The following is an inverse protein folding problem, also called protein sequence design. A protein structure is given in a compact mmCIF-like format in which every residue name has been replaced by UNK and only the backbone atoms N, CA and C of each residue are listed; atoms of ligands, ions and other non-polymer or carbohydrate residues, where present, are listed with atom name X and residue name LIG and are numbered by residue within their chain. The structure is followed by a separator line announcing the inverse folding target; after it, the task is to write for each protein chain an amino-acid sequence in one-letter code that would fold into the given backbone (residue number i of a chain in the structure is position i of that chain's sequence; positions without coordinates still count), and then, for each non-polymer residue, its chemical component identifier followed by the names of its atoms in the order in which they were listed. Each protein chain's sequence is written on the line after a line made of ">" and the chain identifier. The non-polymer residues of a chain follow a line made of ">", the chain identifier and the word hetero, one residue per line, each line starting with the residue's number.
data_IF_516674465217
#
_entry.id   IF_516674465217
#
_cell.length_a   1.000
_cell.length_b   1.000
_cell.length_c   1.000
_cell.angle_alpha   90.00
_cell.angle_beta   90.00
_cell.angle_gamma   90.00
#
_symmetry.space_group_name_H-M   'P 1'
#
loop_
_entity.id
_entity.type
_entity.pdbx_description
1 polymer ?
#
# COMPACT_ATOMS: atom_id res chain seq x y z
N UNK A 1 -7.34 10.52 -13.56
CA UNK A 1 -8.48 11.46 -15.05
C UNK A 1 -8.62 10.95 -16.03
N UNK A 2 -7.70 11.00 -17.21
CA UNK A 2 -7.67 10.72 -18.59
C UNK A 2 -8.55 8.76 -18.48
N UNK A 3 -8.08 7.91 -17.92
CA UNK A 3 -8.29 6.41 -17.33
C UNK A 3 -9.68 6.40 -16.68
N UNK A 4 -10.26 7.28 -16.21
CA UNK A 4 -11.77 7.36 -15.50
C UNK A 4 -12.13 7.76 -16.78
N UNK A 5 -12.11 8.57 -17.32
CA UNK A 5 -13.15 9.50 -18.27
C UNK A 5 -12.84 8.31 -19.60
N UNK A 6 -12.04 8.11 -20.02
CA UNK A 6 -12.18 6.46 -20.93
C UNK A 6 -13.17 5.87 -20.95
N UNK A 7 -13.42 5.41 -19.70
CA UNK A 7 -14.52 4.71 -19.43
C UNK A 7 -16.20 4.97 -20.03
N UNK A 8 -16.40 5.89 -20.22
CA UNK A 8 -17.48 6.71 -20.43
C UNK A 8 -18.58 6.43 -21.75
N UNK A 9 -17.49 5.51 -22.54
CA UNK A 9 -17.96 4.79 -24.35
C UNK A 9 -16.87 3.74 -24.25
N UNK A 10 -17.46 2.85 -23.13
CA UNK A 10 -16.38 1.21 -23.30
C UNK A 10 -17.27 0.27 -24.32
N UNK A 11 -16.46 0.36 -25.39
CA UNK A 11 -16.71 -0.62 -26.42
C UNK A 11 -16.47 -1.95 -26.66
N UNK A 12 -15.05 -2.24 -25.52
CA UNK A 12 -14.32 -3.55 -25.44
C UNK A 12 -13.57 -3.63 -23.85
N UNK A 13 -13.52 -4.70 -23.69
CA UNK A 13 -13.36 -4.99 -22.85
C UNK A 13 -11.59 -4.92 -22.62
N UNK A 14 -11.08 -5.09 -23.73
CA UNK A 14 -9.06 -4.41 -23.78
C UNK A 14 -9.54 -3.25 -23.56
N UNK A 15 -10.22 -2.01 -24.40
CA UNK A 15 -10.52 -0.56 -23.42
C UNK A 15 -10.54 -0.32 -22.16
N UNK A 16 -11.37 -1.09 -21.53
CA UNK A 16 -11.33 -1.56 -19.97
C UNK A 16 -10.37 -1.93 -19.09
N UNK A 17 -9.21 -2.87 -19.30
CA UNK A 17 -8.02 -2.71 -18.96
C UNK A 17 -6.85 -2.19 -19.21
N UNK A 18 -6.90 -1.12 -20.70
CA UNK A 18 -6.25 -0.29 -20.97
C UNK A 18 -6.14 0.87 -19.91
N UNK A 19 -8.02 1.26 -19.72
CA UNK A 19 -8.46 2.41 -18.49
C UNK A 19 -7.60 2.17 -17.50
N UNK A 20 -7.99 1.20 -16.81
CA UNK A 20 -7.58 0.36 -15.76
C UNK A 20 -5.99 0.90 -15.18
N UNK A 21 -5.19 0.13 -16.15
CA UNK A 21 -3.80 0.50 -16.70
C UNK A 21 -3.51 1.58 -16.17
N UNK A 22 -4.29 2.70 -16.88
CA UNK A 22 -3.90 4.32 -17.01
C UNK A 22 -4.44 4.42 -15.41
N UNK A 23 -5.29 4.35 -14.75
CA UNK A 23 -5.89 5.05 -13.89
C UNK A 23 -4.61 4.22 -12.81
N UNK A 24 -3.84 2.84 -12.61
CA UNK A 24 -2.92 2.70 -11.77
C UNK A 24 -1.90 3.17 -12.15
N UNK A 25 -1.50 3.79 -13.23
CA UNK A 25 -0.14 4.55 -13.38
C UNK A 25 -0.37 5.89 -12.92
N UNK A 26 -1.69 6.71 -13.11
CA UNK A 26 -2.07 7.58 -11.96
C UNK A 26 -1.46 7.63 -10.97
N UNK A 27 -2.21 6.85 -10.08
CA UNK A 27 -2.58 6.61 -8.65
C UNK A 27 -1.32 6.02 -8.22
N UNK A 28 -0.12 5.57 -8.84
CA UNK A 28 1.46 4.81 -8.44
C UNK A 28 2.29 6.19 -8.47
N UNK A 29 1.75 7.21 -9.61
CA UNK A 29 2.89 8.11 -9.78
C UNK A 29 2.51 8.63 -8.32
N UNK A 30 1.22 9.29 -7.94
CA UNK A 30 0.57 10.34 -6.76
C UNK A 30 1.26 9.35 -5.45
N UNK A 31 1.31 8.46 -5.09
CA UNK A 31 1.76 7.38 -4.15
C UNK A 31 2.93 7.31 -4.12
N UNK A 32 3.81 7.65 -5.30
CA UNK A 32 5.25 7.29 -4.96
C UNK A 32 5.85 8.49 -4.94
N UNK A 33 5.07 9.48 -5.11
CA UNK A 33 5.80 10.99 -4.54
C UNK A 33 5.48 11.63 -3.69
N UNK A 34 4.06 10.97 -3.22
CA UNK A 34 3.29 11.99 -1.84
C UNK A 34 3.90 11.91 -0.37
N UNK A 35 4.56 10.46 -0.33
CA UNK A 35 5.15 10.23 1.31
C UNK A 35 6.85 10.96 0.95
N UNK A 36 7.17 11.17 0.37
CA UNK A 36 7.93 11.85 0.49
C UNK A 36 8.16 13.61 0.37
N UNK A 37 7.06 14.28 0.03
CA UNK A 37 6.50 15.20 -0.13
C UNK A 37 6.17 15.90 1.61
N UNK A 38 5.37 14.83 1.84
CA UNK A 38 4.81 14.84 3.53
C UNK A 38 5.70 15.08 4.23
N UNK A 39 6.70 13.82 3.88
CA UNK A 39 7.91 14.03 5.04
C UNK A 39 8.45 15.08 4.95
N UNK A 40 8.50 16.19 3.75
CA UNK A 40 9.18 17.00 3.94
C UNK A 40 8.55 18.38 4.09
N UNK A 41 7.44 18.40 4.22
CA UNK A 41 6.46 19.74 4.52
C UNK A 41 5.83 19.39 5.82
N UNK A 42 5.82 18.28 6.51
CA UNK A 42 5.11 18.00 7.86
C UNK A 42 6.15 17.24 8.50
N UNK A 43 7.57 17.71 8.79
CA UNK A 43 8.39 16.87 9.54
C UNK A 43 8.06 16.36 10.93
N UNK A 44 7.24 17.28 12.09
CA UNK A 44 6.89 17.00 13.09
C UNK A 44 5.55 16.05 13.19
N UNK A 45 5.00 15.87 11.94
CA UNK A 45 3.52 15.46 11.95
C UNK A 45 3.14 14.14 10.69
N UNK A 46 4.31 13.74 10.12
CA UNK A 46 4.52 12.49 9.60
C UNK A 46 3.47 11.24 9.39
N UNK A 47 3.14 10.97 11.04
CA UNK A 47 2.18 9.88 11.51
C UNK A 47 0.90 10.13 11.42
N UNK A 48 0.53 11.74 11.59
CA UNK A 48 -0.63 12.06 11.63
C UNK A 48 -1.27 12.28 9.92
N UNK A 49 -0.16 12.85 9.23
CA UNK A 49 -0.85 13.22 7.53
C UNK A 49 -0.61 12.00 7.26
N UNK A 50 0.43 10.73 7.16
CA UNK A 50 0.62 10.13 6.31
C UNK A 50 -1.12 8.98 6.95
N UNK A 51 -1.53 8.81 7.86
CA UNK A 51 -2.82 8.31 8.93
C UNK A 51 -3.87 9.14 7.74
N UNK A 52 -4.09 10.22 7.67
CA UNK A 52 -4.95 10.92 6.97
C UNK A 52 -4.93 10.44 5.46
N UNK A 53 -3.53 10.23 4.84
CA UNK A 53 -3.61 10.23 3.57
C UNK A 53 -4.01 8.47 2.92
N UNK A 54 -3.80 7.45 3.80
CA UNK A 54 -4.16 6.39 4.28
C UNK A 54 -5.74 6.26 4.26
N UNK A 55 -6.13 6.80 5.36
CA UNK A 55 -7.52 6.90 5.34
C UNK A 55 -8.50 7.02 4.43
N UNK A 56 -7.69 8.71 4.02
CA UNK A 56 -8.89 9.04 1.98
C UNK A 56 -8.44 8.22 1.78
N UNK A 57 -7.37 7.23 1.24
CA UNK A 57 -6.93 6.26 0.16
C UNK A 57 -7.84 4.95 0.47
N UNK A 58 -7.69 4.90 1.39
CA UNK A 58 -8.99 3.00 1.62
C UNK A 58 -10.35 4.09 1.94
N UNK A 59 -10.68 5.13 2.24
CA UNK A 59 -12.69 5.51 2.42
C UNK A 59 -13.02 6.03 0.77
N UNK A 60 -12.01 6.47 0.07
CA UNK A 60 -12.52 6.48 -0.63
C UNK A 60 -12.98 5.66 -2.22
N UNK A 61 -11.48 4.49 -1.43
CA UNK A 61 -11.92 3.05 -2.46
C UNK A 61 -13.03 2.39 -1.82
N UNK A 62 -13.38 2.53 -0.15
CA UNK A 62 -14.95 2.38 0.06
C UNK A 62 -16.43 2.77 -0.39
N UNK A 63 -15.94 4.04 -0.95
CA UNK A 63 -16.93 4.65 -1.14
C UNK A 63 -17.23 4.45 -2.27
N UNK A 64 -16.06 4.54 -3.27
CA UNK A 64 -16.07 3.63 -4.43
C UNK A 64 -16.80 3.09 -4.89
N UNK A 65 -16.83 1.58 -3.86
CA UNK A 65 -17.73 0.17 -3.95
C UNK A 65 -18.86 0.46 -3.69
N UNK A 66 -19.16 1.24 -2.66
CA UNK A 66 -20.56 1.43 -2.04
C UNK A 66 -21.62 2.07 -3.25
N UNK A 67 -20.58 3.28 -3.89
CA UNK A 67 -21.27 4.56 -4.58
C UNK A 67 -21.30 3.56 -6.00
N UNK A 68 -20.66 3.14 -6.46
CA UNK A 68 -20.37 2.75 -7.54
C UNK A 68 -21.74 1.72 -8.31
N UNK A 69 -22.10 0.77 -7.45
CA UNK A 69 -23.15 0.17 -8.00
C UNK A 69 -24.36 0.61 -7.90
N UNK A 70 -24.08 1.31 -6.76
CA UNK A 70 -25.75 2.05 -6.81
C UNK A 70 -26.34 3.20 -7.91
N UNK A 71 -25.15 3.56 -8.41
CA UNK A 71 -25.05 4.23 -9.55
C UNK A 71 -25.24 3.81 -10.85
N UNK A 72 -25.12 2.98 -10.27
CA UNK A 72 -24.92 1.64 -12.03
C UNK A 72 -26.17 1.17 -12.66
N UNK A 73 -27.40 1.50 -11.01
CA UNK A 73 -28.28 1.24 -11.50
C UNK A 73 -29.64 2.12 -12.65
N UNK A 74 -29.02 3.33 -12.11
CA UNK A 74 -29.30 4.75 -13.15
C UNK A 74 -28.54 4.94 -14.49
N UNK A 75 -27.58 4.46 -14.60
CA UNK A 75 -26.50 4.66 -15.45
C UNK A 75 -26.08 3.56 -15.46
N UNK A 76 -25.44 2.91 -17.27
CA UNK A 76 -24.47 2.03 -16.90
C UNK A 76 -23.63 1.56 -16.19
N UNK A 77 -22.79 0.48 -16.20
CA UNK A 77 -21.96 0.56 -14.95
C UNK A 77 -20.66 1.54 -15.72
N UNK A 78 -20.86 1.24 -16.99
CA UNK A 78 -19.28 1.84 -17.82
C UNK A 78 -19.15 3.71 -17.06
N UNK A 79 -20.29 4.28 -17.38
CA UNK A 79 -20.29 5.46 -17.15
C UNK A 79 -20.66 5.96 -15.59
N UNK A 80 -20.95 4.50 -14.38
CA UNK A 80 -21.00 5.06 -12.65
C UNK A 80 -19.36 5.25 -12.68
N UNK A 81 -18.66 4.35 -13.56
CA UNK A 81 -17.56 4.62 -13.38
C UNK A 81 -16.79 5.48 -13.73
N UNK A 82 -16.90 6.44 -14.94
CA UNK A 82 -16.54 7.18 -15.44
C UNK A 82 -16.66 8.42 -14.10
N UNK A 83 -17.59 8.44 -14.16
CA UNK A 83 -17.90 9.68 -12.89
C UNK A 83 -17.23 9.59 -12.05
N UNK A 84 -16.27 8.94 -11.52
CA UNK A 84 -15.22 8.98 -10.65
C UNK A 84 -13.94 10.08 -11.35
N UNK A 85 -13.94 10.51 -12.42
CA UNK A 85 -13.36 11.34 -13.28
C UNK A 85 -13.63 13.15 -12.47
N UNK A 86 -14.51 12.75 -12.19
CA UNK A 86 -15.24 14.68 -11.50
C UNK A 86 -14.86 14.79 -10.69
N UNK A 87 -14.41 13.92 -9.49
CA UNK A 87 -13.37 14.76 -7.87
C UNK A 87 -12.14 14.39 -8.34
N UNK A 88 -11.82 13.87 -9.01
CA UNK A 88 -10.38 14.26 -9.45
C UNK A 88 -10.02 15.09 -10.42
N UNK A 89 -11.19 15.58 -10.89
CA UNK A 89 -10.86 16.96 -12.28
C UNK A 89 -11.06 18.21 -11.20
N UNK A 90 -12.14 18.08 -10.29
CA UNK A 90 -12.17 19.31 -9.08
C UNK A 90 -10.63 19.71 -7.97
N UNK A 91 -10.15 17.95 -7.83
CA UNK A 91 -8.97 18.39 -7.52
C UNK A 91 -8.12 19.07 -7.89
N UNK A 92 -7.73 18.61 -9.65
CA UNK A 92 -6.33 19.15 -10.22
C UNK A 92 -7.03 20.45 -10.71
N UNK A 93 -8.29 21.40 -10.39
CA UNK A 93 -8.55 22.21 -10.91
C UNK A 93 -8.00 23.51 -10.01
N UNK A 94 -8.93 22.65 -8.34
CA UNK A 94 -8.54 23.32 -6.95
C UNK A 94 -7.02 23.35 -7.12
N UNK A 95 -6.35 22.12 -7.26
CA UNK A 95 -4.56 22.01 -7.06
C UNK A 95 -3.91 23.38 -7.61
N UNK A 96 -4.09 22.95 -9.29
CA UNK A 96 -3.85 24.47 -10.12
C UNK A 96 -3.97 25.80 -9.46
N UNK A 97 -5.22 26.31 -8.90
CA UNK A 97 -5.43 26.94 -8.65
C UNK A 97 -4.65 27.82 -7.33
N UNK A 98 -4.30 26.59 -6.42
CA UNK A 98 -3.75 27.02 -5.18
C UNK A 98 -2.32 26.78 -5.47
N UNK A 99 -1.53 25.70 -5.93
CA UNK A 99 -0.27 25.63 -6.08
C UNK A 99 0.24 26.25 -7.06
N UNK A 100 1.18 27.11 -7.07
CA UNK A 100 2.25 27.58 -7.72
C UNK A 100 3.52 26.87 -7.55
N UNK A 101 3.43 25.65 -8.52
CA UNK A 101 4.21 24.77 -8.90
C UNK A 101 6.43 25.18 -8.64
N UNK A 102 6.80 25.33 -7.33
CA UNK A 102 8.38 25.64 -7.31
C UNK A 102 8.94 25.31 -8.77
N UNK A 103 9.75 26.13 -9.16
CA UNK A 103 10.59 26.26 -10.10
C UNK A 103 11.06 23.98 -9.85
N UNK A 104 11.44 23.42 -10.88
CA UNK A 104 11.97 21.54 -10.50
C UNK A 104 13.74 22.48 -10.40
N UNK A 105 13.62 22.53 -9.03
CA UNK A 105 14.99 21.79 -8.72
C UNK A 105 15.64 21.17 -9.05
N UNK A 106 16.89 21.26 -9.83
CA UNK A 106 18.16 20.53 -10.37
C UNK A 106 17.82 19.01 -9.92
N UNK A 107 17.62 18.43 -10.57
CA UNK A 107 18.24 16.82 -10.48
C UNK A 107 19.44 16.60 -10.00
N UNK A 108 19.09 16.35 -8.80
CA UNK A 108 20.34 15.74 -7.95
C UNK A 108 20.96 14.71 -8.80
N UNK A 109 21.99 13.87 -8.99
CA UNK A 109 22.73 13.05 -9.93
C UNK A 109 21.70 11.18 -9.45
N UNK A 110 21.51 10.31 -10.31
CA UNK A 110 20.82 9.40 -10.37
C UNK A 110 21.89 8.54 -8.90
N UNK A 111 23.08 8.81 -9.22
CA UNK A 111 24.02 7.74 -8.24
C UNK A 111 23.23 7.43 -6.37
N UNK A 112 22.37 8.10 -5.76
CA UNK A 112 22.17 7.55 -5.06
C UNK A 112 20.49 7.07 -4.65
N UNK A 113 19.71 6.94 -5.67
CA UNK A 113 18.63 5.84 -5.82
C UNK A 113 19.01 4.68 -6.55
N UNK A 114 20.03 4.56 -7.67
CA UNK A 114 20.40 2.87 -7.71
C UNK A 114 20.85 2.30 -6.29
N UNK A 115 21.58 2.94 -5.49
CA UNK A 115 21.91 2.01 -4.34
C UNK A 115 21.04 1.67 -3.26
N UNK A 116 20.23 2.20 -3.60
CA UNK A 116 18.69 1.63 -2.00
C UNK A 116 18.22 0.00 -2.36
N UNK A 117 18.13 0.17 -4.30
CA UNK A 117 17.69 -1.33 -4.73
C UNK A 117 18.60 -2.07 -3.95
N UNK A 118 20.24 -1.96 -3.93
CA UNK A 118 20.98 -3.19 -3.02
C UNK A 118 21.16 -3.43 -2.14
N UNK A 119 20.31 -2.37 -0.72
CA UNK A 119 20.24 -2.92 0.54
C UNK A 119 19.21 -3.55 0.91
N UNK A 120 19.80 -4.57 1.57
CA UNK A 120 18.65 -6.04 2.36
C UNK A 120 17.45 -5.26 3.06
N UNK A 121 17.52 -4.17 4.00
CA UNK A 121 16.74 -3.44 4.43
C UNK A 121 15.50 -2.71 3.40
N UNK A 122 15.76 -2.68 2.39
CA UNK A 122 14.81 -2.09 1.00
C UNK A 122 13.96 -3.26 0.79
N UNK A 123 14.45 -4.72 0.45
CA UNK A 123 13.77 -5.69 -0.11
C UNK A 123 12.79 -6.31 1.79
N UNK A 124 13.57 -5.63 2.49
CA UNK A 124 12.60 -6.58 3.87
C UNK A 124 11.28 -5.64 3.79
N UNK A 125 11.33 -4.15 3.69
CA UNK A 125 10.47 -3.25 3.44
C UNK A 125 9.37 -3.71 2.75
N UNK A 126 9.60 -4.05 1.39
CA UNK A 126 9.13 -4.38 0.01
C UNK A 126 8.42 -5.75 0.71
N UNK A 127 9.04 -6.64 1.01
CA UNK A 127 8.09 -7.98 1.82
C UNK A 127 7.05 -7.37 2.87
N UNK A 128 7.17 -7.20 3.58
CA UNK A 128 6.18 -6.78 4.23
C UNK A 128 5.24 -5.95 4.19
N UNK A 129 5.59 -4.42 3.14
CA UNK A 129 4.46 -4.05 2.03
C UNK A 129 3.23 -4.56 1.28
N UNK A 130 4.71 -5.92 0.59
CA UNK A 130 3.66 -6.64 -0.33
C UNK A 130 2.82 -7.59 -0.06
N UNK A 131 3.43 -8.34 1.41
CA UNK A 131 2.31 -9.23 1.85
C UNK A 131 1.40 -8.36 2.43
N UNK A 132 1.44 -7.21 3.10
CA UNK A 132 -0.14 -6.13 3.66
C UNK A 132 -1.13 -6.15 2.50
N UNK A 133 -0.58 -5.96 1.12
CA UNK A 133 -0.94 -5.32 0.14
C UNK A 133 -1.96 -6.83 -0.49
N UNK A 134 -1.20 -8.40 -0.56
CA UNK A 134 -1.21 -9.80 -0.77
C UNK A 134 -2.58 -9.63 -0.06
N UNK A 135 -2.97 -10.00 1.30
CA UNK A 135 -4.15 -10.06 2.32
C UNK A 135 -4.95 -9.22 1.82
N UNK A 136 -4.85 -8.03 1.51
CA UNK A 136 -5.95 -6.72 0.82
C UNK A 136 -6.02 -7.23 -0.50
N UNK A 137 -5.52 -7.57 -0.97
CA UNK A 137 -5.96 -8.19 -2.70
C UNK A 137 -6.90 -9.35 -2.49
N UNK A 138 -6.36 -10.25 -1.40
CA UNK A 138 -7.09 -11.66 -1.57
C UNK A 138 -8.22 -11.24 -0.50
N UNK A 139 -8.56 -10.61 0.45
CA UNK A 139 -9.88 -10.38 0.84
C UNK A 139 -11.26 -9.90 -0.20
N UNK A 140 -10.48 -8.75 -0.17
CA UNK A 140 -12.15 -7.91 -1.51
C UNK A 140 -11.85 -8.89 -2.27
N UNK A 141 -10.69 -9.88 -2.78
CA UNK A 141 -11.60 -10.57 -3.84
C UNK A 141 -12.43 -11.73 -3.58
N UNK A 142 -11.64 -12.59 -2.57
CA UNK A 142 -12.51 -13.57 -2.44
C UNK A 142 -13.74 -13.93 -1.08
N UNK A 143 -13.68 -12.41 -0.30
CA UNK A 143 -14.71 -12.71 0.81
C UNK A 143 -16.20 -12.80 0.41
N UNK A 144 -16.81 -12.06 -0.76
CA UNK A 144 -18.05 -12.22 -0.81
C UNK A 144 -18.08 -13.26 -1.84
N UNK A 145 -17.16 -13.59 -2.75
CA UNK A 145 -17.40 -14.92 -3.22
C UNK A 145 -17.71 -15.88 -2.14
N UNK A 146 -16.37 -15.98 -1.23
CA UNK A 146 -16.75 -17.36 -0.01
C UNK A 146 -17.95 -16.92 0.79
N UNK A 147 -18.88 -16.08 1.27
CA UNK A 147 -20.14 -16.22 2.18
C UNK A 147 -21.33 -16.40 0.69
N UNK A 148 -21.05 -16.08 -0.79
CA UNK A 148 -22.03 -16.89 -1.51
C UNK A 148 -22.28 -18.05 -1.57
N UNK A 149 -20.69 -19.13 -1.74
CA UNK A 149 -20.60 -20.40 -0.93
C UNK A 149 -21.15 -20.95 -0.33
N UNK A 150 -21.36 -20.21 1.16
CA UNK A 150 -21.72 -20.50 2.20
C UNK A 150 -23.66 -20.16 2.17
N UNK A 151 -23.34 -19.64 0.86
CA UNK A 151 -25.53 -20.00 0.86
C UNK A 151 -26.27 -18.18 1.16
N UNK A 152 -25.32 -17.44 1.08
CA UNK A 152 -25.34 -16.05 1.81
C UNK A 152 -25.66 -15.10 0.41
N UNK A 153 -26.53 -14.07 0.71
CA UNK A 153 -27.09 -13.24 -0.57
C UNK A 153 -25.89 -12.04 -1.11
N UNK A 154 -25.64 -11.82 -2.33
CA UNK A 154 -24.70 -11.17 -3.07
C UNK A 154 -24.60 -10.04 -2.34
N UNK A 155 -25.83 -9.06 -1.55
CA UNK A 155 -26.03 -7.91 -0.70
C UNK A 155 -25.32 -8.32 0.78
N UNK A 156 -25.47 -9.30 1.63
CA UNK A 156 -24.60 -9.51 2.74
C UNK A 156 -23.32 -9.52 2.55
N UNK A 157 -22.80 -10.13 1.60
CA UNK A 157 -21.27 -10.16 1.11
C UNK A 157 -20.54 -9.14 0.49
N UNK A 158 -21.42 -8.04 0.27
CA UNK A 158 -20.99 -6.27 0.16
C UNK A 158 -21.16 -6.14 1.26
N UNK A 159 -21.95 -6.53 1.81
CA UNK A 159 -21.93 -5.50 3.32
C UNK A 159 -20.77 -5.92 4.30
N UNK A 160 -20.23 -7.19 4.09
CA UNK A 160 -19.38 -7.56 4.72
C UNK A 160 -17.90 -6.67 4.64
N UNK A 161 -17.86 -6.83 3.11
CA UNK A 161 -16.67 -5.77 2.49
C UNK A 161 -16.97 -4.50 2.95
N UNK A 162 -17.95 -3.65 3.30
CA UNK A 162 -17.94 -2.27 3.70
C UNK A 162 -17.59 -2.89 5.23
N UNK A 163 -17.83 -3.41 5.90
CA UNK A 163 -17.52 -3.19 7.21
C UNK A 163 -15.71 -3.56 7.21
N UNK A 164 -15.62 -4.31 6.63
CA UNK A 164 -13.65 -4.37 6.74
C UNK A 164 -13.10 -2.74 5.89
N UNK A 165 -13.86 -2.31 4.93
CA UNK A 165 -13.22 -1.15 4.62
C UNK A 165 -13.36 -0.10 5.59
N UNK A 166 -14.76 -0.17 5.95
CA UNK A 166 -14.89 0.86 7.25
C UNK A 166 -13.49 0.82 8.65
N UNK A 167 -13.36 -0.66 9.12
CA UNK A 167 -12.52 -1.03 9.65
C UNK A 167 -10.54 -0.78 9.54
N UNK A 168 -10.47 -1.05 8.13
CA UNK A 168 -9.37 -0.38 7.46
C UNK A 168 -8.99 1.45 7.77
N UNK A 169 -10.16 1.95 7.01
CA UNK A 169 -10.01 3.23 7.17
C UNK A 169 -9.99 3.90 8.66
N UNK A 170 -10.52 3.15 9.51
CA UNK A 170 -10.29 3.72 11.11
C UNK A 170 -9.18 3.70 11.53
N UNK A 171 -8.62 2.19 11.35
CA UNK A 171 -7.49 1.50 11.49
C UNK A 171 -6.11 2.66 11.02
N UNK A 172 -6.50 2.46 10.01
CA UNK A 172 -5.61 3.46 9.28
C UNK A 172 -5.03 4.71 9.49
N UNK A 173 -6.09 5.46 9.83
CA UNK A 173 -5.63 6.29 10.45
C UNK A 173 -5.00 6.91 12.02
N UNK A 174 -6.02 5.55 12.86
CA UNK A 174 -5.70 5.31 14.30
C UNK A 174 -4.09 4.98 14.83
N UNK A 175 -3.95 3.85 14.33
CA UNK A 175 -3.03 3.10 14.59
C UNK A 175 -1.77 3.87 14.58
N UNK A 176 -1.35 4.56 13.39
CA UNK A 176 -0.41 5.50 13.36
C UNK A 176 0.13 6.95 14.57
N UNK A 177 -1.73 7.16 14.25
CA UNK A 177 -1.30 8.29 15.81
C UNK A 177 -1.40 7.70 16.85
N UNK A 178 -1.70 6.78 17.34
CA UNK A 178 -1.29 6.11 18.51
C UNK A 178 0.22 5.53 18.71
N UNK A 179 0.59 5.24 17.54
CA UNK A 179 2.00 5.79 17.65
C UNK A 179 3.08 6.11 17.41
N UNK A 180 2.51 7.54 17.20
CA UNK A 180 3.10 8.97 17.06
C UNK A 180 3.94 8.83 18.20
N UNK A 181 3.93 8.94 19.73
CA UNK A 181 4.56 9.04 20.28
C UNK A 181 6.01 8.44 20.41
N UNK A 182 5.91 7.37 19.77
CA UNK A 182 7.25 6.37 20.24
C UNK A 182 7.74 6.01 18.89
N UNK A 183 9.04 6.40 19.10
CA UNK A 183 10.08 5.50 17.63
C UNK A 183 10.08 4.19 17.00
N UNK A 184 9.58 3.76 18.31
CA UNK A 184 9.35 1.84 17.72
C UNK A 184 7.81 2.07 17.35
N UNK A 185 7.92 1.25 16.19
CA UNK A 185 6.68 1.29 15.71
C UNK A 185 6.16 -0.34 15.86
N UNK A 186 6.71 -1.54 16.45
CA UNK A 186 6.70 -2.43 16.25
C UNK A 186 5.42 -3.06 17.28
N UNK A 187 5.27 -2.33 18.02
CA UNK A 187 4.15 -2.70 19.23
C UNK A 187 2.43 -2.37 18.41
N UNK A 188 2.53 -1.45 17.49
CA UNK A 188 1.85 -0.79 17.09
C UNK A 188 1.56 -2.43 15.65
N UNK A 189 2.67 -2.40 15.14
CA UNK A 189 2.58 -3.46 14.14
C UNK A 189 2.23 -4.92 14.45
N UNK A 190 2.91 -5.27 15.90
CA UNK A 190 2.74 -6.16 16.18
C UNK A 190 0.72 -6.42 16.39
N UNK A 191 0.31 -5.37 17.37
CA UNK A 191 -1.13 -5.30 17.57
C UNK A 191 -2.11 -5.99 16.04
N UNK A 192 -1.48 -4.79 15.17
CA UNK A 192 -1.91 -5.07 13.43
C UNK A 192 -2.08 -6.46 13.15
N UNK A 193 -0.89 -7.04 13.48
CA UNK A 193 -0.93 -8.48 13.07
C UNK A 193 -1.53 -9.27 13.50
N UNK A 194 -2.17 -9.49 15.06
CA UNK A 194 -2.57 -10.28 15.70
C UNK A 194 -3.89 -10.20 15.08
N UNK A 195 -4.43 -8.70 15.34
CA UNK A 195 -6.05 -8.44 14.16
C UNK A 195 -5.81 -9.57 13.30
N UNK A 196 -5.20 -9.50 12.12
CA UNK A 196 -5.28 -10.40 11.03
C UNK A 196 -4.62 -11.44 11.26
N UNK A 197 -4.04 -11.74 11.87
CA UNK A 197 -4.62 -13.43 12.39
C UNK A 197 -5.65 -13.50 13.03
N UNK A 198 -6.32 -12.99 13.51
CA UNK A 198 -7.62 -13.39 14.45
C UNK A 198 -8.86 -13.59 13.51
N UNK A 199 -7.99 -12.41 12.46
CA UNK A 199 -9.23 -12.15 11.59
C UNK A 199 -9.58 -13.53 10.84
N UNK A 200 -8.41 -13.30 9.75
CA UNK A 200 -8.58 -14.51 9.05
C UNK A 200 -8.04 -15.94 9.33
N UNK A 201 -7.96 -15.94 10.84
CA UNK A 201 -8.59 -17.24 11.62
C UNK A 201 -9.94 -17.38 11.55
N UNK A 202 -10.40 -16.48 11.89
CA UNK A 202 -11.41 -16.57 12.16
C UNK A 202 -12.78 -17.35 11.09
N UNK A 203 -12.42 -16.36 9.63
CA UNK A 203 -13.22 -16.80 8.23
C UNK A 203 -12.45 -18.34 7.76
N UNK A 204 -11.22 -18.29 8.53
CA UNK A 204 -10.91 -19.79 8.04
C UNK A 204 -11.89 -20.75 9.24
N UNK A 205 -11.71 -20.88 10.44
CA UNK A 205 -12.21 -22.01 11.39
C UNK A 205 -13.94 -22.06 11.69
N UNK A 206 -13.91 -20.72 11.29
CA UNK A 206 -15.20 -20.71 12.04
C UNK A 206 -16.06 -18.94 11.33
N UNK A 207 -16.18 -19.16 9.81
CA UNK A 207 -16.96 -17.86 9.27
C UNK A 207 -18.11 -17.51 9.79
N UNK A 208 -18.92 -18.42 9.59
CA UNK A 208 -20.53 -18.08 9.98
C UNK A 208 -20.43 -17.63 11.81
N UNK A 209 -19.88 -17.54 12.66
CA UNK A 209 -19.84 -17.36 13.84
C UNK A 209 -19.82 -15.83 14.37
N UNK A 210 -19.18 -15.31 13.68
CA UNK A 210 -19.00 -14.06 13.85
C UNK A 210 -18.10 -12.97 12.62
N UNK A 211 -19.20 -13.02 11.51
CA UNK A 211 -18.30 -13.06 9.73
C UNK A 211 -18.12 -11.04 10.02
N UNK A 212 -18.70 -10.48 10.72
CA UNK A 212 -18.75 -8.80 11.22
C UNK A 212 -17.64 -8.87 12.00
N UNK A 213 -17.40 -9.21 12.97
CA UNK A 213 -16.14 -9.24 13.57
C UNK A 213 -14.79 -10.05 12.81
N UNK A 214 -14.77 -10.58 12.08
CA UNK A 214 -13.52 -11.65 11.55
C UNK A 214 -13.17 -10.18 10.53
N UNK A 215 -14.51 -9.42 9.66
CA UNK A 215 -14.12 -8.71 8.75
C UNK A 215 -13.84 -7.39 9.36
N UNK A 216 -13.78 -7.09 10.68
CA UNK A 216 -13.42 -5.76 11.60
C UNK A 216 -12.19 -6.30 11.63
N UNK A 217 -11.78 -7.34 12.02
CA UNK A 217 -10.51 -7.67 12.54
C UNK A 217 -9.63 -7.83 11.37
N UNK A 218 -9.93 -8.45 9.89
CA UNK A 218 -9.07 -8.38 9.02
C UNK A 218 -8.41 -6.86 8.72
N UNK A 219 -10.25 -6.32 7.94
CA UNK A 219 -9.72 -4.75 8.11
C UNK A 219 -8.78 -3.52 9.04
N UNK A 220 -8.89 -3.82 9.97
CA UNK A 220 -7.92 -2.84 11.12
C UNK A 220 -6.86 -3.70 11.36
N UNK A 221 -6.57 -4.78 10.96
CA UNK A 221 -5.12 -5.53 10.77
C UNK A 221 -4.35 -4.96 9.85
N UNK A 222 -5.30 -5.14 8.72
CA UNK A 222 -4.72 -4.34 7.10
C UNK A 222 -4.48 -3.53 7.08
N UNK A 223 -5.20 -2.26 7.50
CA UNK A 223 -5.88 -1.02 7.35
C UNK A 223 -4.46 -0.65 8.52
N UNK A 224 -4.70 -0.33 9.16
CA UNK A 224 -3.29 -0.73 10.38
C UNK A 224 -1.65 -0.58 9.81
N UNK A 225 -1.77 -2.20 9.64
CA UNK A 225 -0.67 -2.58 9.01
C UNK A 225 0.10 -1.68 7.41
N UNK A 226 -0.74 -1.47 6.94
CA UNK A 226 -0.45 -0.62 5.74
C UNK A 226 -0.10 1.01 5.74
N UNK A 227 -0.74 1.70 7.10
CA UNK A 227 -0.03 2.91 7.37
C UNK A 227 1.18 2.84 8.52
N UNK A 228 1.26 2.28 9.05
CA UNK A 228 2.44 1.85 9.64
C UNK A 228 3.55 1.55 9.12
N UNK A 229 3.96 0.93 8.36
CA UNK A 229 4.66 0.47 6.97
C UNK A 229 5.03 1.91 6.10
N UNK A 230 4.63 2.25 5.96
CA UNK A 230 4.42 3.75 5.24
C UNK A 230 5.10 4.70 6.03
N UNK A 231 5.00 5.13 7.22
CA UNK A 231 5.53 5.45 8.34
C UNK A 231 7.14 4.99 8.67
N UNK A 232 7.50 3.41 9.19
CA UNK A 232 7.90 2.91 8.98
C UNK A 232 9.27 3.43 8.24
N UNK A 233 8.93 3.35 7.06
CA UNK A 233 9.96 3.26 5.85
C UNK A 233 10.65 4.87 5.72
N UNK A 234 9.72 5.76 6.06
CA UNK A 234 9.98 6.99 5.76
C UNK A 234 10.58 7.37 7.46
N UNK A 235 10.69 6.82 8.74
CA UNK A 235 11.66 6.77 9.80
C UNK A 235 12.61 6.30 9.05
N UNK A 236 13.48 5.58 8.56
CA UNK A 236 14.61 4.80 7.92
C UNK A 236 15.75 6.06 7.24
N UNK A 237 15.55 6.92 6.67
CA UNK A 237 16.02 8.14 6.36
C UNK A 237 15.71 9.09 7.17
N UNK A 238 16.24 10.08 7.36
CA UNK A 238 16.73 11.36 7.88
C UNK A 238 15.96 12.49 6.47
N UNK A 239 16.95 12.33 5.61
CA UNK A 239 16.52 13.05 4.18
C UNK A 239 14.99 12.60 3.83
N UNK A 240 14.43 13.75 3.78
CA UNK A 240 12.64 13.18 3.18
C UNK A 240 12.84 13.16 1.29
N UNK A 241 14.01 13.51 0.75
CA UNK A 241 14.12 12.87 -0.84
C UNK A 241 14.63 11.48 -0.39
N UNK A 242 15.61 11.01 -0.46
CA UNK A 242 16.18 9.69 -0.07
C UNK A 242 14.54 9.00 1.04
N UNK A 243 14.25 9.19 1.70
CA UNK A 243 13.17 8.91 2.68
C UNK A 243 11.97 8.42 1.41
N UNK A 244 11.68 9.87 0.62
CA UNK A 244 10.32 9.21 -0.41
C UNK A 244 10.73 8.02 -1.49
N UNK A 245 11.98 8.18 -1.95
CA UNK A 245 12.65 7.13 -2.91
C UNK A 245 12.48 5.55 -2.43
N UNK A 246 13.08 5.56 -1.30
CA UNK A 246 12.82 4.01 -0.35
C UNK A 246 11.46 4.09 -0.36
N UNK A 247 10.41 4.91 0.15
CA UNK A 247 8.59 4.55 0.02
C UNK A 247 8.42 4.30 -1.41
N UNK A 248 8.73 4.69 -2.35
CA UNK A 248 8.43 4.66 -3.82
C UNK A 248 9.17 2.93 -4.40
N UNK A 249 10.03 3.13 -3.88
CA UNK A 249 10.88 1.48 -4.03
C UNK A 249 9.99 0.53 -3.43
N UNK A 250 9.92 0.42 -2.41
CA UNK A 250 8.78 -0.55 -1.74
C UNK A 250 7.86 -0.75 -2.46
N UNK A 251 6.77 0.79 -2.17
CA UNK A 251 5.63 0.56 -3.04
C UNK A 251 5.55 -0.04 -4.77
N UNK A 252 6.76 0.04 -5.18
CA UNK A 252 6.37 0.01 -6.58
C UNK A 252 7.00 -1.83 -6.46
N UNK A 253 7.76 -2.34 -6.29
CA UNK A 253 8.03 -4.06 -6.47
C UNK A 253 7.13 -4.52 -4.51
N UNK A 254 6.57 -3.60 -4.11
CA UNK A 254 5.57 -4.39 -2.90
C UNK A 254 4.37 -4.69 -3.74
N UNK A 255 4.14 -3.71 -4.75
CA UNK A 255 2.77 -3.97 -5.34
C UNK A 255 2.78 -5.20 -6.43
N UNK A 256 3.89 -5.40 -7.23
CA UNK A 256 4.23 -6.29 -7.52
C UNK A 256 4.23 -7.82 -6.94
N UNK A 257 4.74 -8.00 -5.79
CA UNK A 257 4.49 -8.91 -5.10
C UNK A 257 3.41 -9.20 -4.44
N UNK A 258 2.56 -7.64 -3.88
CA UNK A 258 1.08 -8.47 -3.73
C UNK A 258 0.37 -9.17 -4.68
N UNK A 259 0.41 -8.42 -5.89
CA UNK A 259 -0.37 -8.84 -6.97
C UNK A 259 -0.28 -10.64 -7.37
N UNK A 260 0.64 -11.13 -6.59
CA UNK A 260 0.74 -12.41 -6.41
C UNK A 260 -0.52 -13.18 -5.71
N UNK A 261 -0.72 -12.46 -4.63
CA UNK A 261 -1.45 -12.81 -3.55
C UNK A 261 -2.88 -13.50 -4.13
N UNK A 262 -3.74 -12.67 -4.49
CA UNK A 262 -4.57 -12.77 -5.25
C UNK A 262 -5.01 -14.15 -6.60
N UNK A 263 -3.80 -14.42 -7.30
CA UNK A 263 -3.52 -15.45 -8.21
C UNK A 263 -3.47 -16.74 -7.26
N UNK A 264 -2.17 -16.05 -6.16
CA UNK A 264 -1.98 -17.72 -5.86
C UNK A 264 -3.70 -18.56 -5.01
N UNK A 265 -4.18 -17.53 -4.10
CA UNK A 265 -5.43 -18.08 -3.52
C UNK A 265 -6.64 -18.54 -5.15
N UNK A 266 -6.58 -18.08 -5.88
CA UNK A 266 -7.12 -18.26 -7.23
C UNK A 266 -6.68 -19.91 -7.72
N UNK A 267 -5.67 -20.03 -7.48
CA UNK A 267 -4.97 -21.20 -7.50
C UNK A 267 -5.32 -22.24 -6.70
N UNK A 268 -4.71 -22.16 -5.64
CA UNK A 268 -5.40 -22.74 -4.43
C UNK A 268 -6.96 -23.09 -4.41
N UNK A 269 -7.64 -22.29 -4.52
CA UNK A 269 -9.02 -22.07 -4.55
C UNK A 269 -9.84 -23.64 -5.71
N UNK A 270 -9.00 -23.07 -6.78
CA UNK A 270 -9.32 -24.16 -7.83
C UNK A 270 -8.86 -25.87 -7.82
N UNK A 271 -7.42 -25.36 -7.10
CA UNK A 271 -7.19 -27.09 -6.79
C UNK A 271 -7.88 -27.84 -5.67
N UNK A 272 -8.14 -26.81 -4.82
CA UNK A 272 -8.79 -27.67 -3.04
C UNK A 272 -10.44 -27.59 -3.18
N UNK A 273 -11.37 -26.81 -4.35
CA UNK A 273 -12.44 -26.50 -4.20
C UNK A 273 -12.81 -25.70 -3.07
N UNK A 274 -12.20 -24.72 -1.96
CA UNK A 274 -12.70 -24.62 -1.07
C UNK A 274 -12.11 -22.43 -0.71
N UNK A 275 -13.05 -21.71 -0.29
CA UNK A 275 -12.09 -20.48 0.29
C UNK A 275 -11.01 -20.73 1.49
N UNK A 276 -10.99 -21.81 2.16
CA UNK A 276 -10.09 -21.75 3.42
C UNK A 276 -8.77 -21.66 2.62
N UNK A 277 -8.49 -22.66 2.18
CA UNK A 277 -6.85 -22.27 1.64
C UNK A 277 -6.88 -21.55 0.91
N UNK A 278 -7.44 -20.00 0.73
CA UNK A 278 -6.26 -18.63 0.58
C UNK A 278 -6.73 -17.74 2.12
N UNK A 279 -7.06 -18.12 3.11
CA UNK A 279 -7.22 -17.67 4.17
C UNK A 279 -5.81 -18.15 4.84
N UNK A 280 -5.85 -19.37 4.78
CA UNK A 280 -4.81 -20.27 5.42
C UNK A 280 -3.22 -20.03 4.58
N UNK A 281 -3.08 -19.45 3.07
CA UNK A 281 -2.03 -18.82 2.53
C UNK A 281 -2.09 -17.66 3.28
N UNK A 282 -2.86 -17.01 3.77
CA UNK A 282 -2.82 -15.45 3.97
C UNK A 282 -1.97 -15.78 5.42
N UNK A 283 -2.35 -16.31 6.28
CA UNK A 283 -2.25 -16.76 7.52
C UNK A 283 -0.78 -17.03 7.40
N UNK A 284 -0.45 -17.92 6.91
CA UNK A 284 1.26 -18.10 6.21
C UNK A 284 2.00 -16.70 5.75
N UNK A 285 1.59 -16.37 4.93
CA UNK A 285 2.49 -14.66 4.52
C UNK A 285 2.16 -14.12 6.02
N UNK A 286 0.83 -13.95 6.59
CA UNK A 286 1.27 -12.86 8.48
C UNK A 286 1.95 -13.37 9.64
N UNK A 287 2.26 -14.96 9.16
CA UNK A 287 3.47 -15.66 10.17
C UNK A 287 5.31 -14.70 9.60
N UNK A 288 4.74 -14.92 8.12
CA UNK A 288 5.99 -14.53 8.38
C UNK A 288 6.68 -12.94 7.95
N UNK A 289 5.74 -12.42 7.97
CA UNK A 289 5.75 -11.02 8.49
C UNK A 289 5.82 -10.56 9.25
N UNK A 290 5.47 -11.30 10.44
CA UNK A 290 5.56 -11.16 12.10
C UNK A 290 7.22 -11.37 12.42
N UNK A 291 7.81 -12.45 11.93
CA UNK A 291 8.83 -12.54 12.00
C UNK A 291 9.87 -11.43 11.31
N UNK A 292 9.71 -10.90 10.14
CA UNK A 292 10.25 -10.01 9.34
C UNK A 292 10.12 -8.45 10.16
N UNK A 293 9.09 -8.43 10.91
CA UNK A 293 8.60 -6.97 11.50
C UNK A 293 9.41 -6.99 12.93
N UNK A 294 10.29 -8.17 13.25
CA UNK A 294 10.91 -8.40 14.38
C UNK A 294 12.28 -7.38 14.08
N UNK A 295 12.76 -7.51 12.37
CA UNK A 295 13.85 -6.91 12.46
C UNK A 295 13.80 -5.21 12.13
N UNK A 296 12.64 -5.09 12.14
CA UNK A 296 12.44 -3.39 12.31
C UNK A 296 13.08 -2.74 13.47
N UNK A 297 13.51 -2.72 14.27
CA UNK A 297 13.84 -1.80 14.85
C UNK A 297 14.94 -0.48 15.16
N UNK A 298 13.99 0.76 15.56
CA UNK A 298 14.78 1.85 14.43
C UNK A 298 15.97 2.10 15.69
N UNK A 299 16.90 1.33 16.53
CA UNK A 299 17.96 1.77 17.25
C UNK A 299 18.80 1.36 15.74
N UNK A 300 18.38 0.14 14.33
CA UNK A 300 19.18 -0.30 13.46
C UNK A 300 19.00 0.38 12.51
N UNK A 301 18.39 1.66 12.16
CA UNK A 301 17.94 1.98 11.05
C UNK A 301 18.91 3.31 10.39
N UNK A 302 19.96 3.86 11.15
CA UNK A 302 21.07 4.58 10.65
C UNK A 302 22.12 3.72 10.22
N UNK A 303 22.08 2.25 10.58
CA UNK A 303 23.25 1.77 10.35
C UNK A 303 23.24 0.26 9.24
N UNK A 304 21.92 0.19 8.82
CA UNK A 304 21.67 -0.99 8.06
C UNK A 304 20.87 0.27 6.80
N UNK A 305 21.06 1.39 6.49
CA UNK A 305 20.77 2.25 5.91
C UNK A 305 22.18 2.77 5.25
N UNK A 306 23.14 2.79 6.15
CA UNK A 306 24.52 3.03 5.88
C UNK A 306 25.12 2.08 4.56
N UNK A 307 25.38 3.04 3.58
CA UNK A 307 25.89 1.99 2.31
C UNK A 307 27.54 1.55 2.47
N UNK A 308 28.27 0.89 2.19
CA UNK A 308 29.57 0.66 2.00
C UNK A 308 30.14 1.58 1.61
N UNK A 309 31.22 1.93 1.83
CA UNK A 309 31.63 2.63 1.10
C UNK A 309 32.63 2.59 -0.21
N UNK A 310 32.31 3.36 -1.26
CA UNK A 310 32.67 2.95 -2.43
C UNK A 310 34.38 2.77 -2.02
N UNK A 311 34.72 1.18 -2.86
CA UNK A 311 36.30 1.19 -3.00
C UNK A 311 36.60 2.60 -3.05
N UNK A 312 37.73 3.05 -2.27
CA UNK A 312 38.80 4.69 -2.86
C UNK A 312 39.50 4.50 -3.86
N UNK A 313 39.13 4.42 -5.05
CA UNK A 313 40.44 4.48 -6.38
C UNK A 313 41.25 5.41 -5.91
N UNK A 314 42.50 4.00 -5.65
CA UNK A 314 44.30 4.63 -6.14
C UNK A 314 44.55 4.76 -7.11
N UNK A 315 43.21 5.54 -7.79
CA UNK A 315 44.13 6.33 -9.26
C UNK A 315 44.27 7.49 -9.49
N UNK A 316 44.60 8.12 -7.87
CA UNK A 316 45.14 9.56 -7.79
C UNK A 316 46.62 9.35 -7.27
N UNK A 317 47.17 8.63 -6.73
CA UNK A 317 49.08 8.51 -6.25
C UNK A 317 50.14 8.73 -7.35
N UNK A 318 49.92 8.20 -9.05
CA UNK A 318 50.87 8.17 -9.64
C UNK A 318 51.15 9.14 -10.42
N UNK A 319 50.33 10.41 -10.51
CA UNK A 319 50.71 11.41 -10.91
C UNK A 319 51.81 12.84 -10.65
N UNK A 320 52.93 12.18 -9.85
CA UNK A 320 53.22 13.32 -8.75
C UNK A 320 55.09 12.83 -8.66
N UNK A 321 55.77 11.72 -9.19
CA UNK A 321 56.76 12.30 -9.03
C UNK A 321 57.59 11.39 -10.60
N UNK A 322 57.36 12.51 -11.58
CA UNK A 322 58.23 12.55 -12.27
C UNK A 322 58.68 14.32 -13.15
N UNK A 323 59.14 14.58 -12.45
CA UNK A 323 60.14 15.70 -12.87
C UNK A 323 61.21 16.07 -12.30
N UNK A 324 61.87 16.08 -13.61
CA UNK A 324 63.41 15.48 -13.86
C UNK A 324 64.05 17.21 -13.35
N UNK A 325 65.08 17.13 -13.18
CA UNK A 325 65.83 18.35 -13.04
C UNK A 325 66.78 18.93 -13.91
#
# INVERSE_FOLDING_TARGET
>A
MLGSALRFDLASGTLLIASAALCGLGSALVQGVLPGLIKRAFAGKVPLVMGIFSACMMGGGALGAVLTPRVAVHLDWSRALALWSLPVLLALVWLGWRVRLPAAAPHATESGEQRLIALPRAWLLIACFGIINSGYGIVVAWLAPAYLALGWSPQQGGELVAWLALAQTVSGLGLPLLAARKLDRRPWMGLAIVMQVAGFGGLWLAPEVAPILWCLLCGAGLGGSFSLIMVIALDHLPDPRRAGSLSALMQGFGFILAATGPWVAARLHHLSGDFASAWQWQLGEVALMSLLVLRLDPRHYARVMRQPAAPVSQRGQTAQSNTPA
#
